data_IF_738104779203
#
_entry.id   IF_738104779203
#
_cell.length_a   1.000
_cell.length_b   1.000
_cell.length_c   1.000
_cell.angle_alpha   90.00
_cell.angle_beta   90.00
_cell.angle_gamma   90.00
#
_symmetry.space_group_name_H-M   'P 1'
#
loop_
_entity.id
_entity.type
_entity.pdbx_description
1 polymer ?
#
# COMPACT_ATOMS: atom_id res chain seq x y z
N UNK A 1 -36.30 0.10 1.86
CA UNK A 1 -36.27 0.01 0.28
C UNK A 1 -34.68 -0.93 0.02
N UNK A 2 -34.84 -1.69 -0.68
CA UNK A 2 -33.66 -2.61 -1.23
C UNK A 2 -32.41 -1.38 -1.41
N UNK A 3 -31.80 -1.61 -0.69
CA UNK A 3 -30.22 -1.04 -1.10
C UNK A 3 -29.70 -1.57 -2.37
N UNK A 4 -29.78 -0.10 -3.05
CA UNK A 4 -29.07 -0.48 -4.25
C UNK A 4 -27.32 -1.03 -4.55
N UNK A 5 -26.73 -2.02 -5.90
CA UNK A 5 -25.44 -2.45 -5.55
C UNK A 5 -24.66 -1.22 -5.24
N UNK A 6 -24.59 -0.14 -5.30
CA UNK A 6 -23.78 1.39 -5.04
C UNK A 6 -23.52 1.37 -3.86
N UNK A 7 -24.90 1.78 -3.13
CA UNK A 7 -25.07 1.80 -1.43
C UNK A 7 -24.57 0.55 -1.19
N UNK A 8 -24.34 -0.55 -1.14
CA UNK A 8 -24.03 -2.19 -0.43
C UNK A 8 -22.24 -1.84 -1.16
N UNK A 9 -21.88 -1.50 -1.71
CA UNK A 9 -20.19 -1.76 -1.94
C UNK A 9 -19.58 -0.83 -1.15
N UNK A 10 -20.69 0.91 -1.12
CA UNK A 10 -20.12 2.00 -0.58
C UNK A 10 -20.30 1.68 1.31
N UNK A 11 -21.25 0.89 1.36
CA UNK A 11 -21.05 0.21 2.81
C UNK A 11 -20.48 -0.73 3.07
N UNK A 12 -19.16 -1.41 2.56
CA UNK A 12 -18.64 -2.67 2.78
C UNK A 12 -16.82 -1.65 2.47
N UNK A 13 -17.25 -0.61 1.71
CA UNK A 13 -15.82 -0.08 1.45
C UNK A 13 -15.98 1.03 2.92
N UNK A 14 -16.73 1.53 3.31
CA UNK A 14 -16.82 2.28 4.65
C UNK A 14 -16.12 1.65 5.68
N UNK A 15 -16.59 0.38 5.89
CA UNK A 15 -16.29 -0.59 6.70
C UNK A 15 -14.64 -0.83 6.54
N UNK A 16 -14.60 -1.47 6.06
CA UNK A 16 -13.28 -1.55 6.32
C UNK A 16 -12.20 -0.37 6.04
N UNK A 17 -12.38 1.01 5.66
CA UNK A 17 -11.91 2.09 6.04
C UNK A 17 -12.07 2.47 7.23
N UNK A 18 -13.15 2.38 7.94
CA UNK A 18 -13.30 2.41 9.06
C UNK A 18 -11.98 1.96 10.09
N UNK A 19 -12.34 0.47 9.83
CA UNK A 19 -10.87 -0.82 10.16
C UNK A 19 -9.60 -0.38 9.71
N UNK A 20 -9.46 0.27 8.63
CA UNK A 20 -7.89 1.20 8.10
C UNK A 20 -7.53 2.07 9.25
N UNK A 21 -8.55 2.72 9.49
CA UNK A 21 -8.46 4.56 10.58
C UNK A 21 -7.94 3.82 11.68
N UNK A 22 -8.61 2.83 12.01
CA UNK A 22 -8.13 1.78 13.29
C UNK A 22 -6.38 1.08 13.63
N UNK A 23 -6.12 0.59 12.01
CA UNK A 23 -4.77 0.26 11.99
C UNK A 23 -3.72 1.82 11.89
N UNK A 24 -4.43 2.97 11.31
CA UNK A 24 -3.60 3.88 11.19
C UNK A 24 -3.11 4.19 12.75
N UNK A 25 -4.35 3.94 13.54
CA UNK A 25 -3.99 5.12 14.84
C UNK A 25 -3.15 3.80 15.81
N UNK A 26 -3.00 2.12 15.65
CA UNK A 26 -1.98 1.53 16.25
C UNK A 26 -0.77 2.03 15.56
N UNK A 27 -0.63 2.17 14.17
CA UNK A 27 0.68 2.68 13.48
C UNK A 27 1.26 3.97 14.51
N UNK A 28 0.44 5.05 14.65
CA UNK A 28 0.40 5.88 15.33
C UNK A 28 1.40 6.16 16.35
N UNK A 29 0.19 5.25 16.87
CA UNK A 29 0.26 5.15 19.03
C UNK A 29 2.05 3.94 18.78
N UNK A 30 2.33 3.04 17.87
CA UNK A 30 3.71 2.29 18.13
C UNK A 30 4.68 3.11 17.96
N UNK A 31 4.67 4.53 17.30
CA UNK A 31 5.68 5.58 17.17
C UNK A 31 5.80 7.02 18.03
N UNK A 32 4.88 6.78 19.22
CA UNK A 32 4.55 7.51 20.15
C UNK A 32 4.47 7.55 21.38
N UNK A 33 3.32 6.26 21.72
CA UNK A 33 3.20 6.03 23.13
C UNK A 33 3.18 4.99 23.68
N UNK A 34 3.36 3.75 22.81
CA UNK A 34 3.64 2.37 22.90
C UNK A 34 4.81 2.01 23.70
N UNK A 35 5.01 1.26 24.91
CA UNK A 35 5.74 1.26 25.49
C UNK A 35 6.85 -0.41 24.51
N UNK A 36 8.14 -0.17 25.00
CA UNK A 36 9.07 -1.03 23.82
C UNK A 36 8.29 -2.89 24.21
N UNK A 37 8.46 -2.92 25.62
CA UNK A 37 7.66 -4.10 25.64
C UNK A 37 6.28 -4.11 24.92
N UNK A 38 5.63 -3.67 24.01
CA UNK A 38 4.02 -3.93 23.14
C UNK A 38 4.73 -4.48 22.04
N UNK A 39 5.81 -4.49 21.68
CA UNK A 39 5.99 -4.72 20.08
C UNK A 39 5.54 -5.84 20.08
N UNK A 40 5.58 -6.50 20.25
CA UNK A 40 5.34 -7.92 20.11
C UNK A 40 3.61 -8.37 19.65
N UNK A 41 2.59 -7.48 20.82
CA UNK A 41 1.26 -7.70 21.00
C UNK A 41 1.17 -6.52 19.73
N UNK A 42 1.63 -5.68 19.20
CA UNK A 42 1.79 -4.64 18.22
C UNK A 42 1.77 -5.38 16.78
N UNK A 43 2.73 -6.18 16.24
CA UNK A 43 2.78 -7.04 15.50
C UNK A 43 2.00 -8.00 15.16
N UNK A 44 1.24 -8.55 16.11
CA UNK A 44 0.05 -9.55 16.28
C UNK A 44 -0.99 -8.48 16.37
N UNK A 45 -1.54 -7.48 16.36
CA UNK A 45 -2.31 -6.51 16.21
C UNK A 45 -2.48 -5.82 14.71
N UNK A 46 -1.64 -5.50 14.35
CA UNK A 46 -1.07 -5.56 12.40
C UNK A 46 -1.56 -6.52 11.92
N UNK A 47 -1.06 -7.71 12.25
CA UNK A 47 -1.31 -8.90 11.53
C UNK A 47 -2.56 -9.30 11.37
N UNK A 48 -3.56 -9.18 12.44
CA UNK A 48 -4.94 -9.65 12.13
C UNK A 48 -5.62 -8.06 11.63
N UNK A 49 -5.53 -7.56 11.97
CA UNK A 49 -6.40 -6.19 11.44
C UNK A 49 -5.88 -6.04 10.01
N UNK A 50 -4.45 -6.36 9.50
CA UNK A 50 -4.35 -6.01 7.42
C UNK A 50 -5.21 -7.40 7.18
N UNK A 51 -4.96 -8.51 8.04
CA UNK A 51 -5.80 -10.01 7.41
C UNK A 51 -7.24 -9.70 7.14
N UNK A 52 -8.00 -9.26 8.09
CA UNK A 52 -9.57 -9.15 8.37
C UNK A 52 -9.90 -7.66 6.99
N UNK A 53 -8.91 -6.89 7.25
CA UNK A 53 -9.19 -5.94 6.09
C UNK A 53 -9.07 -6.19 4.71
N UNK A 54 -8.30 -7.35 4.65
CA UNK A 54 -7.66 -7.62 3.02
C UNK A 54 -8.85 -8.62 2.63
N UNK A 55 -9.15 -9.95 3.35
CA UNK A 55 -10.21 -10.41 3.65
C UNK A 55 -11.68 -9.80 3.02
N UNK A 56 -11.92 -9.06 3.34
CA UNK A 56 -13.29 -8.34 3.12
C UNK A 56 -13.30 -7.26 2.09
N UNK A 57 -12.31 -6.99 1.94
CA UNK A 57 -11.63 -6.29 0.82
C UNK A 57 -11.81 -6.68 -0.76
N UNK A 58 -11.42 -8.20 -0.89
CA UNK A 58 -11.04 -8.81 -1.57
C UNK A 58 -12.28 -10.31 -1.33
N UNK A 59 -13.26 -9.94 -0.84
CA UNK A 59 -14.29 -11.23 -0.91
C UNK A 59 -14.73 -10.98 -2.06
N UNK A 60 -15.58 -12.02 -2.94
CA UNK A 60 -15.94 -12.16 -4.10
C UNK A 60 -17.45 -11.30 -3.99
N UNK A 61 -17.75 -11.27 -3.23
CA UNK A 61 -19.39 -9.95 -3.17
C UNK A 61 -18.97 -8.42 -3.79
N UNK A 62 -17.47 -8.45 -3.29
CA UNK A 62 -16.80 -7.17 -3.35
C UNK A 62 -17.00 -6.87 -5.27
N UNK A 63 -16.44 -7.88 -5.84
CA UNK A 63 -16.32 -8.05 -7.21
C UNK A 63 -18.24 -7.86 -8.21
N UNK A 64 -18.78 -9.06 -7.21
CA UNK A 64 -20.34 -9.01 -8.10
C UNK A 64 -20.87 -7.92 -7.88
N UNK A 65 -21.09 -7.06 -6.88
CA UNK A 65 -21.19 -5.64 -6.36
C UNK A 65 -21.10 -4.39 -7.58
N UNK A 66 -19.96 -4.66 -7.96
CA UNK A 66 -18.96 -3.93 -9.01
C UNK A 66 -19.52 -4.23 -10.02
N UNK A 67 -19.38 -5.02 -10.59
CA UNK A 67 -19.73 -6.18 -11.94
C UNK A 67 -21.26 -5.50 -11.67
N UNK A 68 -21.92 -5.38 -10.70
CA UNK A 68 -23.59 -4.86 -11.51
C UNK A 68 -23.67 -3.21 -11.19
N UNK A 69 -22.91 -2.56 -10.65
CA UNK A 69 -22.49 -1.10 -10.81
C UNK A 69 -22.06 -0.84 -12.21
N UNK A 70 -20.95 -1.52 -12.47
CA UNK A 70 -20.56 -1.22 -13.84
C UNK A 70 -21.50 -1.67 -14.89
N UNK A 71 -22.38 -2.56 -14.81
CA UNK A 71 -23.28 -2.42 -16.16
C UNK A 71 -24.71 -2.18 -15.60
N UNK A 72 -24.74 -0.88 -14.79
CA UNK A 72 -26.16 -0.02 -15.22
C UNK A 72 -25.25 1.35 -15.62
N UNK A 73 -26.02 1.25 -16.46
CA UNK A 73 -26.08 2.42 -17.41
C UNK A 73 -26.70 3.91 -17.11
N UNK A 74 -26.98 3.73 -15.71
CA UNK A 74 -27.83 4.99 -15.21
C UNK A 74 -26.52 5.84 -14.16
N UNK A 75 -26.08 4.93 -13.86
CA UNK A 75 -24.68 5.02 -12.38
C UNK A 75 -23.63 4.64 -13.51
N UNK A 76 -23.73 4.59 -14.68
CA UNK A 76 -22.52 4.76 -15.53
C UNK A 76 -22.55 6.09 -16.62
N UNK A 77 -24.10 6.87 -16.62
CA UNK A 77 -23.96 7.68 -17.84
C UNK A 77 -22.80 8.88 -18.48
N UNK A 78 -22.30 9.30 -16.76
CA UNK A 78 -21.74 10.36 -16.68
C UNK A 78 -19.88 9.50 -16.59
N UNK A 79 -18.87 9.38 -17.07
CA UNK A 79 -18.10 8.61 -16.71
C UNK A 79 -17.09 9.97 -15.87
N UNK A 80 -17.48 10.87 -15.36
CA UNK A 80 -16.77 11.82 -14.49
C UNK A 80 -17.57 11.62 -13.32
N UNK A 81 -18.96 11.65 -13.08
CA UNK A 81 -19.99 11.89 -12.33
C UNK A 81 -19.01 11.18 -10.71
N UNK A 82 -19.03 11.36 -9.60
CA UNK A 82 -18.65 11.09 -8.51
C UNK A 82 -19.00 9.26 -8.23
N UNK A 83 -20.24 9.10 -8.81
CA UNK A 83 -20.40 7.63 -9.11
C UNK A 83 -19.20 6.71 -9.46
N UNK A 84 -19.78 7.30 -11.19
CA UNK A 84 -18.62 6.34 -11.84
C UNK A 84 -17.39 6.70 -11.66
N UNK A 85 -16.46 7.57 -11.07
CA UNK A 85 -15.04 7.62 -10.41
C UNK A 85 -14.91 6.56 -9.05
N UNK A 86 -15.56 6.72 -8.49
CA UNK A 86 -15.81 5.73 -6.86
C UNK A 86 -15.88 4.40 -7.67
N UNK A 87 -16.67 3.66 -8.43
CA UNK A 87 -16.58 2.77 -9.10
C UNK A 87 -15.46 2.14 -9.79
N UNK A 88 -15.10 3.03 -10.31
CA UNK A 88 -13.89 3.04 -10.88
C UNK A 88 -12.42 2.68 -10.21
N UNK A 89 -11.96 3.63 -8.91
CA UNK A 89 -11.04 3.16 -7.91
C UNK A 89 -11.01 1.99 -7.29
N UNK A 90 -12.44 1.78 -6.98
CA UNK A 90 -12.90 0.25 -6.08
C UNK A 90 -12.64 -0.65 -6.98
N UNK A 91 -12.61 -0.60 -8.58
CA UNK A 91 -12.18 -2.08 -9.23
C UNK A 91 -10.81 -1.76 -9.50
N UNK A 92 -10.82 -1.05 -9.67
CA UNK A 92 -8.73 -0.92 -9.73
C UNK A 92 -7.99 -1.16 -8.26
N UNK A 93 -8.82 -0.90 -7.48
CA UNK A 93 -8.15 -1.34 -5.47
C UNK A 93 -8.82 -3.06 -5.83
N UNK A 94 -9.78 -3.29 -5.71
CA UNK A 94 -10.39 -4.50 -6.14
C UNK A 94 -9.28 -5.67 -6.83
N UNK A 95 -9.08 -5.14 -7.85
CA UNK A 95 -8.25 -6.25 -8.94
C UNK A 95 -6.94 -6.33 -8.53
N UNK A 96 -6.56 -5.39 -8.04
CA UNK A 96 -4.87 -5.00 -7.38
C UNK A 96 -4.84 -5.91 -6.24
N UNK A 97 -5.87 -6.17 -4.69
CA UNK A 97 -5.83 -6.67 -3.69
C UNK A 97 -6.05 -7.83 -3.88
N UNK A 98 -6.99 -8.47 -5.08
CA UNK A 98 -7.62 -9.95 -5.47
C UNK A 98 -6.00 -10.75 -5.72
N UNK A 99 -5.10 -10.11 -6.63
CA UNK A 99 -3.88 -10.91 -6.09
C UNK A 99 -2.86 -11.02 -5.88
N UNK A 100 -2.97 -10.15 -3.93
CA UNK A 100 -2.24 -10.74 -2.80
C UNK A 100 -2.85 -11.55 -2.33
N UNK A 101 -2.24 -12.58 -1.68
CA UNK A 101 -2.86 -13.38 -0.72
C UNK A 101 -2.67 -12.91 0.76
N UNK A 102 -3.37 -13.35 1.53
CA UNK A 102 -3.71 -12.96 2.66
C UNK A 102 -2.56 -13.27 3.53
N UNK A 103 -2.13 -14.59 3.34
CA UNK A 103 -0.91 -14.92 4.34
C UNK A 103 0.45 -13.86 3.82
N UNK A 104 0.33 -13.54 2.88
CA UNK A 104 1.52 -12.23 2.59
C UNK A 104 0.93 -10.68 3.11
N UNK A 105 -0.22 -10.80 2.75
CA UNK A 105 -0.60 -9.03 3.75
C UNK A 105 0.05 -9.09 4.95
N UNK A 106 -0.94 -10.03 5.77
CA UNK A 106 -0.74 -10.74 7.00
C UNK A 106 1.10 -10.80 7.19
N UNK A 107 1.93 -11.40 6.98
CA UNK A 107 3.24 -11.16 6.80
C UNK A 107 3.86 -9.99 6.63
N UNK A 108 3.84 -8.90 5.74
CA UNK A 108 4.19 -7.97 5.71
C UNK A 108 3.80 -7.52 6.75
N UNK A 109 2.46 -6.51 7.40
CA UNK A 109 2.34 -6.21 8.10
C UNK A 109 2.71 -6.64 9.59
N UNK A 110 3.00 -7.71 9.75
CA UNK A 110 3.71 -8.66 10.92
C UNK A 110 5.21 -7.79 11.37
N UNK A 111 5.80 -8.28 10.23
CA UNK A 111 7.26 -7.81 9.96
C UNK A 111 7.64 -6.93 9.77
N UNK A 112 6.85 -5.60 9.18
CA UNK A 112 6.94 -4.33 9.19
C UNK A 112 6.54 -3.90 10.69
N UNK A 113 5.91 -4.06 11.65
CA UNK A 113 5.58 -3.60 12.58
C UNK A 113 7.03 -4.01 13.34
N UNK A 114 7.71 -5.29 13.38
CA UNK A 114 8.38 -5.57 14.05
C UNK A 114 10.00 -5.09 13.69
N UNK A 115 10.49 -5.02 12.42
CA UNK A 115 11.42 -4.08 11.75
C UNK A 115 11.42 -2.73 11.50
N UNK A 116 10.16 -1.88 12.62
CA UNK A 116 10.35 -0.57 12.46
C UNK A 116 10.56 -0.32 14.16
N UNK A 117 11.31 -1.50 15.01
CA UNK A 117 11.15 -1.26 16.29
C UNK A 117 12.62 -2.26 16.36
N UNK A 118 12.99 -2.68 15.56
CA UNK A 118 14.68 -3.03 15.49
C UNK A 118 14.89 -2.00 14.90
N UNK A 119 14.88 -1.31 13.85
CA UNK A 119 15.08 -0.12 13.05
C UNK A 119 15.28 1.23 13.78
N UNK A 120 14.46 1.36 14.97
CA UNK A 120 14.60 2.20 15.81
C UNK A 120 16.30 2.15 16.64
N UNK A 121 16.29 1.41 17.07
CA UNK A 121 17.42 0.66 18.06
C UNK A 121 18.71 0.45 17.49
N UNK A 122 18.30 0.24 15.88
CA UNK A 122 19.82 0.16 15.03
C UNK A 122 20.16 1.75 14.85
N UNK A 123 19.15 1.77 14.61
CA UNK A 123 19.64 3.73 13.94
C UNK A 123 20.12 4.70 15.28
N UNK A 124 19.59 4.62 16.34
CA UNK A 124 19.76 4.67 17.52
C UNK A 124 21.93 4.35 17.65
N UNK A 125 22.00 3.52 18.10
CA UNK A 125 23.12 2.66 18.09
C UNK A 125 23.92 2.74 16.68
N UNK A 126 23.73 3.35 15.71
CA UNK A 126 23.98 2.70 14.14
C UNK A 126 24.50 1.86 13.91
N UNK A 127 23.81 0.73 14.11
CA UNK A 127 24.29 -0.69 13.79
C UNK A 127 23.59 -1.17 12.56
N UNK A 128 23.89 -1.41 11.89
CA UNK A 128 23.43 -1.67 10.48
C UNK A 128 23.19 -3.04 11.04
N UNK A 129 24.48 -4.04 11.30
CA UNK A 129 24.50 -5.29 11.27
C UNK A 129 23.32 -6.22 11.76
N UNK A 130 22.95 -5.34 13.11
CA UNK A 130 21.30 -5.39 13.86
C UNK A 130 20.02 -5.48 12.84
N UNK A 131 20.05 -4.57 11.92
CA UNK A 131 19.00 -4.25 10.96
C UNK A 131 18.89 -4.86 9.97
N UNK A 132 20.07 -5.09 9.70
CA UNK A 132 20.19 -5.68 7.32
C UNK A 132 19.02 -7.36 7.77
N UNK A 133 19.12 -8.18 8.67
CA UNK A 133 18.49 -9.17 8.82
C UNK A 133 16.95 -8.92 7.85
N UNK A 134 16.30 -7.31 8.86
CA UNK A 134 14.75 -7.38 9.03
C UNK A 134 14.79 -6.46 7.98
N UNK A 135 15.84 -5.86 7.45
CA UNK A 135 15.73 -5.23 5.51
C UNK A 135 15.59 -6.37 4.38
N UNK A 136 16.45 -7.14 4.81
CA UNK A 136 16.44 -8.31 3.93
C UNK A 136 14.91 -9.00 3.74
N UNK A 137 14.52 -9.40 4.81
CA UNK A 137 13.15 -9.81 5.07
C UNK A 137 12.19 -9.03 4.64
N UNK A 138 12.29 -7.85 4.68
CA UNK A 138 11.09 -6.62 3.98
C UNK A 138 11.46 -6.52 2.51
N UNK A 139 12.93 -6.46 1.87
CA UNK A 139 12.96 -6.21 0.53
C UNK A 139 12.60 -8.18 -0.14
N UNK A 140 12.48 -9.25 0.85
CA UNK A 140 12.04 -10.22 -0.40
C UNK A 140 10.77 -10.39 -0.32
N UNK A 141 10.07 -9.94 0.73
CA UNK A 141 8.34 -9.21 0.72
C UNK A 141 7.79 -8.75 -0.17
N UNK A 142 8.32 -7.28 -0.04
CA UNK A 142 8.09 -6.77 -1.05
C UNK A 142 8.43 -7.28 -2.71
N UNK A 143 9.14 -7.82 -2.93
CA UNK A 143 9.74 -8.53 -4.08
C UNK A 143 8.26 -9.77 -4.04
N UNK A 144 7.78 -10.73 -3.43
CA UNK A 144 6.64 -11.58 -3.50
C UNK A 144 5.75 -10.94 -3.69
N UNK A 145 5.13 -9.23 -3.10
CA UNK A 145 4.11 -8.72 -3.59
C UNK A 145 4.31 -8.26 -4.66
N UNK A 146 5.47 -7.45 -5.74
CA UNK A 146 5.57 -7.09 -6.70
C UNK A 146 5.29 -8.36 -7.94
N UNK A 147 5.53 -9.59 -7.92
CA UNK A 147 5.45 -10.70 -7.96
C UNK A 147 4.31 -10.82 -8.07
N UNK A 148 3.58 -10.70 -7.24
CA UNK A 148 2.20 -11.22 -7.51
C UNK A 148 1.30 -9.98 -8.33
N UNK A 149 1.93 -8.78 -7.85
CA UNK A 149 1.14 -7.66 -8.94
C UNK A 149 1.38 -8.24 -10.53
N UNK A 150 2.72 -8.44 -10.58
CA UNK A 150 2.65 -8.90 -11.96
C UNK A 150 3.61 -7.35 -12.63
N UNK A 151 4.61 -7.83 -13.58
CA UNK A 151 4.99 -6.35 -14.70
C UNK A 151 3.83 -5.89 -15.48
N UNK A 152 3.61 -4.53 -15.41
CA UNK A 152 3.41 -3.86 -16.23
C UNK A 152 3.65 -3.80 -17.84
N UNK A 153 2.51 -3.58 -18.66
CA UNK A 153 2.81 -4.09 -20.12
C UNK A 153 4.10 -3.05 -20.10
N UNK A 154 5.21 -3.19 -20.77
CA UNK A 154 6.13 -2.48 -21.17
C UNK A 154 7.15 -1.76 -20.07
N UNK A 155 6.87 -2.50 -18.87
CA UNK A 155 7.61 -1.89 -18.13
C UNK A 155 8.31 -3.10 -17.00
N UNK A 156 8.65 -2.46 -15.61
CA UNK A 156 9.75 -3.34 -15.46
C UNK A 156 8.59 -3.85 -13.77
N UNK A 157 9.43 -4.43 -12.58
CA UNK A 157 8.65 -5.68 -11.75
C UNK A 157 8.45 -4.18 -10.70
N UNK A 158 9.28 -3.10 -10.34
CA UNK A 158 9.36 -2.28 -9.29
C UNK A 158 8.06 -1.38 -9.73
N UNK A 159 7.45 -1.10 -10.66
CA UNK A 159 6.65 -0.12 -11.62
C UNK A 159 5.19 -0.85 -10.90
N UNK A 160 5.25 -1.76 -10.60
CA UNK A 160 3.94 -2.65 -9.97
C UNK A 160 4.18 -1.84 -8.93
N UNK A 161 5.17 -1.95 -8.01
CA UNK A 161 5.09 -1.33 -6.57
C UNK A 161 4.91 0.50 -6.53
N UNK A 162 5.03 0.96 -7.81
CA UNK A 162 5.22 1.96 -7.52
C UNK A 162 3.77 2.39 -7.92
N UNK A 163 3.21 1.69 -8.36
CA UNK A 163 1.60 2.40 -8.81
C UNK A 163 0.83 2.28 -7.55
N UNK A 164 1.41 1.56 -6.43
CA UNK A 164 0.98 1.82 -5.41
C UNK A 164 0.44 3.24 -4.81
N UNK A 165 1.57 3.60 -5.11
CA UNK A 165 1.93 5.22 -4.23
C UNK A 165 1.39 6.59 -5.42
N UNK A 166 1.74 6.23 -6.76
CA UNK A 166 1.83 6.97 -7.96
C UNK A 166 0.95 6.10 -8.97
N UNK A 167 -0.43 6.49 -9.31
CA UNK A 167 -0.97 5.67 -10.07
C UNK A 167 -0.53 5.85 -11.51
N UNK A 168 0.13 4.70 -12.47
CA UNK A 168 0.48 4.72 -13.72
C UNK A 168 2.37 5.27 -13.29
N UNK A 169 2.71 5.34 -12.63
CA UNK A 169 4.03 5.83 -12.22
C UNK A 169 5.30 4.39 -13.08
N UNK A 170 5.93 5.05 -13.47
CA UNK A 170 6.83 3.92 -13.77
C UNK A 170 8.36 4.91 -13.51
N UNK A 171 9.83 3.80 -13.17
CA UNK A 171 10.33 3.95 -13.17
C UNK A 171 11.38 4.38 -14.30
N UNK A 172 11.38 4.38 -15.65
CA UNK A 172 11.36 5.41 -16.77
C UNK A 172 11.20 6.46 -16.54
N UNK A 173 10.05 7.15 -15.84
CA UNK A 173 9.64 8.43 -15.78
C UNK A 173 10.66 8.99 -14.57
N UNK A 174 10.58 8.13 -13.61
CA UNK A 174 11.40 9.04 -12.14
C UNK A 174 12.63 8.76 -12.95
N UNK A 175 13.70 8.26 -13.87
CA UNK A 175 14.63 8.32 -14.08
C UNK A 175 14.96 9.20 -15.31
N UNK A 176 14.18 9.86 -16.25
CA UNK A 176 13.95 10.85 -16.58
C UNK A 176 14.16 12.43 -16.45
N UNK A 177 13.53 12.16 -15.00
CA UNK A 177 13.52 13.31 -13.91
C UNK A 177 15.13 13.77 -13.29
N UNK A 178 15.21 12.79 -12.85
CA UNK A 178 16.07 12.55 -11.64
C UNK A 178 17.57 12.27 -12.34
N UNK A 179 17.54 11.98 -13.54
CA UNK A 179 19.22 12.23 -14.08
C UNK A 179 19.24 13.16 -14.30
N UNK A 180 18.84 14.38 -15.03
CA UNK A 180 19.36 15.69 -15.34
C UNK A 180 19.73 16.51 -14.23
N UNK A 181 18.29 16.51 -13.35
CA UNK A 181 18.81 17.18 -11.72
C UNK A 181 19.66 16.74 -11.16
N UNK A 182 20.09 15.24 -11.13
CA UNK A 182 21.58 14.64 -10.06
C UNK A 182 22.74 15.76 -11.28
N UNK A 183 22.95 15.10 -12.13
CA UNK A 183 23.89 16.02 -12.77
C UNK A 183 23.75 17.39 -12.25
N UNK A 184 23.14 18.47 -12.71
CA UNK A 184 22.33 19.76 -12.31
C UNK A 184 23.44 20.30 -11.11
N UNK A 185 22.17 19.33 -10.10
CA UNK A 185 22.17 19.45 -8.21
C UNK A 185 23.76 19.37 -8.03
N UNK A 186 24.98 18.07 -8.92
CA UNK A 186 25.95 17.78 -8.19
C UNK A 186 27.09 19.06 -8.80
N UNK A 187 26.53 20.04 -10.18
CA UNK A 187 27.38 20.69 -10.23
C UNK A 187 27.56 22.10 -9.59
N UNK A 188 26.03 22.25 -9.48
CA UNK A 188 25.42 23.86 -8.09
C UNK A 188 26.14 23.29 -7.14
N UNK A 189 26.33 22.11 -6.46
CA UNK A 189 27.06 21.70 -5.00
C UNK A 189 28.66 21.92 -5.30
N UNK A 190 28.68 21.79 -6.07
CA UNK A 190 30.88 21.42 -6.38
C UNK A 190 30.78 23.14 -6.33
N UNK A 191 30.35 23.89 -7.41
CA UNK A 191 30.49 25.29 -7.27
C UNK A 191 30.11 26.25 -5.70
N UNK A 192 29.35 26.01 -5.45
CA UNK A 192 29.07 26.78 -3.75
C UNK A 192 30.27 26.28 -2.69
N UNK A 193 30.78 24.98 -3.02
CA UNK A 193 32.24 24.73 -2.13
C UNK A 193 33.67 25.24 -2.94
N UNK A 194 33.06 25.62 -3.79
CA UNK A 194 35.07 26.14 -4.34
C UNK A 194 34.79 27.11 -4.10
N UNK A 195 33.57 28.02 -3.95
CA UNK A 195 33.96 30.00 -3.16
C UNK A 195 33.94 29.87 -1.45
#
# INVERSE_FOLDING_TARGET
MPSSAYDDVRALVRETAVLGAVEALLSWDQETYMPPAGAANRAEQASALASLIHEKRTDPRVGDLLAACENDAALMADAESPAARNIREMRRAYDKKTKLPTSLVAELARVGSQAQEAWKEAREQNDFPAFAPWLTKMLDLSTQKAECYGVPEGGELYDALLDDYEPGGRAADIEAVFTPLGERLSALVKDLLAN
#
